data_IF_360854515234
#
_entry.id   IF_360854515234
#
_cell.length_a   1.000
_cell.length_b   1.000
_cell.length_c   1.000
_cell.angle_alpha   90.00
_cell.angle_beta   90.00
_cell.angle_gamma   90.00
#
_symmetry.space_group_name_H-M   'P 1'
#
loop_
_entity.id
_entity.type
_entity.pdbx_description
1 polymer ?
#
# COMPACT_ATOMS: atom_id res chain seq x y z
N UNK A 1 8.14 -11.32 -15.16
CA UNK A 1 7.10 -10.69 -13.79
C UNK A 1 7.57 -8.95 -13.26
N UNK A 2 8.44 -8.73 -12.98
CA UNK A 2 8.96 -7.59 -12.52
C UNK A 2 8.23 -5.97 -13.11
N UNK A 3 8.79 -6.47 -14.19
CA UNK A 3 8.34 -5.45 -16.17
C UNK A 3 7.25 -5.11 -15.88
N UNK A 4 6.76 -6.61 -15.74
CA UNK A 4 5.05 -6.35 -16.53
C UNK A 4 4.09 -5.63 -15.12
N UNK A 5 4.73 -6.07 -14.02
CA UNK A 5 3.94 -5.17 -13.08
C UNK A 5 4.43 -3.44 -12.55
N UNK A 6 5.49 -3.26 -13.17
CA UNK A 6 5.65 -2.04 -12.82
C UNK A 6 4.89 -1.25 -14.08
N UNK A 7 4.72 -1.93 -15.68
CA UNK A 7 3.89 -1.32 -16.92
C UNK A 7 2.53 -1.41 -16.25
N UNK A 8 1.56 -2.08 -15.26
CA UNK A 8 0.47 -2.53 -14.96
C UNK A 8 0.13 -1.17 -13.61
N UNK A 9 1.38 -1.07 -12.97
CA UNK A 9 1.20 0.00 -11.75
C UNK A 9 1.41 1.37 -12.52
N UNK A 10 2.22 1.63 -12.97
CA UNK A 10 2.38 2.55 -13.54
C UNK A 10 1.06 3.33 -14.84
N UNK A 11 0.54 2.44 -15.15
CA UNK A 11 -0.71 3.14 -15.77
C UNK A 11 -1.72 3.31 -15.14
N UNK A 12 -2.10 2.50 -14.24
CA UNK A 12 -2.73 2.27 -13.02
C UNK A 12 -2.85 3.46 -12.23
N UNK A 13 -1.73 3.88 -12.06
CA UNK A 13 -1.71 5.59 -11.12
C UNK A 13 -1.31 6.64 -12.21
N UNK A 14 -1.52 6.76 -13.54
CA UNK A 14 -1.01 7.49 -14.44
C UNK A 14 -2.91 8.12 -14.12
N UNK A 15 -3.38 6.78 -14.45
CA UNK A 15 -5.03 7.04 -14.68
C UNK A 15 -5.85 7.80 -13.67
N UNK A 16 -5.24 7.16 -12.47
CA UNK A 16 -5.25 7.70 -10.94
C UNK A 16 -5.46 9.32 -10.79
N UNK A 17 -4.01 9.33 -11.31
CA UNK A 17 -3.66 10.78 -10.88
C UNK A 17 -4.60 11.78 -12.38
N UNK A 18 -4.80 11.53 -13.06
CA UNK A 18 -5.58 12.22 -14.11
C UNK A 18 -7.09 12.26 -13.70
N UNK A 19 -7.48 11.22 -12.70
CA UNK A 19 -8.85 11.46 -12.02
C UNK A 19 -8.75 12.30 -11.19
N UNK A 20 -7.74 12.65 -10.39
CA UNK A 20 -7.29 13.17 -9.44
C UNK A 20 -7.58 14.38 -9.96
N UNK A 21 -6.64 14.71 -10.95
CA UNK A 21 -6.89 16.13 -11.29
C UNK A 21 -8.10 16.68 -11.87
N UNK A 22 -9.02 16.07 -12.78
CA UNK A 22 -10.08 15.94 -13.08
C UNK A 22 -11.43 16.27 -12.00
N UNK A 23 -11.01 15.89 -11.02
CA UNK A 23 -11.77 16.12 -9.95
C UNK A 23 -11.27 17.61 -8.99
N UNK A 24 -10.26 17.76 -8.95
CA UNK A 24 -9.87 19.05 -8.70
C UNK A 24 -10.17 20.17 -8.93
N UNK A 25 -10.45 20.15 -10.48
CA UNK A 25 -10.62 21.24 -11.72
C UNK A 25 -12.24 21.42 -11.58
N UNK A 26 -13.27 20.33 -11.25
CA UNK A 26 -14.42 20.32 -11.43
C UNK A 26 -15.09 20.57 -9.85
N UNK A 27 -14.55 20.57 -8.68
CA UNK A 27 -14.71 20.69 -7.30
C UNK A 27 -13.65 21.59 -6.62
N UNK A 28 -13.20 22.46 -6.57
CA UNK A 28 -12.76 23.39 -5.21
C UNK A 28 -12.51 22.99 -4.17
N UNK A 29 -13.58 22.76 -3.78
CA UNK A 29 -13.46 21.99 -2.09
C UNK A 29 -12.53 21.05 -1.62
N UNK A 30 -12.00 20.52 -2.96
CA UNK A 30 -10.80 18.70 -2.16
C UNK A 30 -9.65 19.44 -2.54
N UNK A 31 -9.32 20.70 -3.37
CA UNK A 31 -7.97 21.84 -3.17
C UNK A 31 -7.20 21.38 -1.95
N UNK A 32 -8.42 21.56 -0.76
CA UNK A 32 -7.75 22.39 0.50
C UNK A 32 -7.53 21.36 1.48
N UNK A 33 -8.54 20.44 1.53
CA UNK A 33 -8.56 19.14 2.24
C UNK A 33 -9.27 17.80 1.87
N UNK A 34 -8.77 16.70 1.60
CA UNK A 34 -9.08 15.71 1.39
C UNK A 34 -8.91 14.58 2.18
N UNK A 35 -9.40 13.88 3.12
CA UNK A 35 -9.52 12.82 4.01
C UNK A 35 -8.82 11.74 3.57
N UNK A 36 -9.50 11.37 2.11
CA UNK A 36 -9.56 9.71 1.42
C UNK A 36 -9.81 10.12 0.21
N UNK A 37 -8.76 10.63 -0.92
CA UNK A 37 -9.13 11.18 -2.11
C UNK A 37 -9.50 9.83 -3.02
N UNK A 38 -8.96 8.46 -2.85
CA UNK A 38 -9.89 7.29 -3.87
C UNK A 38 -10.91 7.45 -3.73
N UNK A 39 -11.72 7.24 -2.98
CA UNK A 39 -13.23 7.18 -2.34
C UNK A 39 -14.11 7.86 -2.43
N UNK A 40 -13.21 9.70 -2.80
CA UNK A 40 -13.90 10.82 -3.48
C UNK A 40 -14.10 10.52 -4.88
N UNK A 41 -13.42 10.46 -5.27
CA UNK A 41 -12.87 10.39 -6.84
C UNK A 41 -14.24 9.55 -7.20
N UNK A 42 -13.58 7.77 -6.30
CA UNK A 42 -15.25 7.48 -6.68
C UNK A 42 -16.47 7.42 -6.35
N UNK A 43 -16.75 8.06 -5.59
CA UNK A 43 -17.97 8.72 -5.01
C UNK A 43 -18.42 9.90 -6.41
N UNK A 44 -17.66 10.79 -6.42
CA UNK A 44 -18.20 11.84 -7.40
C UNK A 44 -17.91 11.08 -8.91
N UNK A 45 -17.45 9.66 -9.51
CA UNK A 45 -18.01 9.41 -10.49
C UNK A 45 -18.74 8.12 -10.52
N UNK A 46 -19.38 7.41 -9.41
CA UNK A 46 -20.04 6.17 -9.59
C UNK A 46 -21.44 6.44 -8.41
N UNK A 47 -21.24 7.22 -7.28
CA UNK A 47 -21.98 7.13 -6.46
C UNK A 47 -21.42 6.60 -5.29
N UNK A 48 -22.82 6.86 -3.86
CA UNK A 48 -22.19 5.86 -2.66
C UNK A 48 -21.54 4.39 -2.82
N UNK A 49 -22.23 4.03 -3.73
CA UNK A 49 -21.77 1.88 -3.90
C UNK A 49 -19.92 1.79 -4.34
N UNK A 50 -19.94 2.49 -5.22
CA UNK A 50 -18.85 2.72 -5.63
C UNK A 50 -17.43 3.33 -4.33
N UNK A 51 -17.81 4.80 -3.38
CA UNK A 51 -17.23 4.88 -2.38
C UNK A 51 -16.96 3.84 -1.53
N UNK A 52 -17.77 2.91 -1.48
CA UNK A 52 -17.49 2.10 0.27
C UNK A 52 -16.99 1.04 -0.46
N UNK A 53 -16.96 0.65 -1.98
CA UNK A 53 -16.32 -0.54 -2.48
C UNK A 53 -14.44 -0.46 -2.39
N UNK A 54 -14.53 1.00 -3.00
CA UNK A 54 -13.17 1.32 -2.88
C UNK A 54 -12.00 1.66 -1.39
N UNK A 55 -13.30 1.63 -0.95
CA UNK A 55 -12.77 2.28 1.56
C UNK A 55 -12.50 0.42 1.40
N UNK A 56 -13.76 -0.67 1.17
CA UNK A 56 -13.13 -2.22 1.65
C UNK A 56 -12.13 -2.50 1.10
N UNK A 57 -11.60 -2.25 -0.42
CA UNK A 57 -10.59 -3.05 -1.08
C UNK A 57 -9.50 -2.25 -0.68
N UNK A 58 -9.37 -0.82 -0.18
CA UNK A 58 -8.10 -0.56 0.25
C UNK A 58 -7.71 -0.95 1.57
N UNK A 59 -8.62 -0.96 2.72
CA UNK A 59 -8.57 -1.96 4.16
C UNK A 59 -8.31 -3.06 3.95
N UNK A 60 -8.67 -3.74 2.87
CA UNK A 60 -7.74 -5.35 3.00
C UNK A 60 -6.56 -5.46 2.38
N UNK A 61 -6.28 -4.64 2.00
CA UNK A 61 -4.85 -4.59 0.81
C UNK A 61 -4.18 -3.93 2.13
N UNK A 62 -4.47 -2.78 2.75
CA UNK A 62 -3.55 -2.28 3.88
C UNK A 62 -3.48 -3.71 5.06
N UNK A 63 -4.40 -4.24 5.49
CA UNK A 63 -4.40 -5.29 6.44
C UNK A 63 -3.68 -6.07 6.06
N UNK A 64 -3.63 -6.89 4.75
CA UNK A 64 -2.88 -8.04 4.11
C UNK A 64 -1.34 -7.68 4.42
N UNK A 65 -0.78 -6.17 3.47
CA UNK A 65 -0.05 -5.64 3.63
C UNK A 65 0.87 -6.04 4.82
N UNK A 66 0.01 -5.39 6.17
CA UNK A 66 0.66 -5.12 7.36
C UNK A 66 0.89 -6.65 7.89
N UNK A 67 0.20 -7.40 7.88
CA UNK A 67 0.63 -9.13 8.06
C UNK A 67 1.49 -9.86 7.43
N UNK A 68 1.54 -9.24 6.05
CA UNK A 68 2.96 -9.68 5.50
C UNK A 68 4.53 -9.32 6.21
N UNK A 69 4.43 -7.81 6.36
CA UNK A 69 5.43 -7.52 6.70
C UNK A 69 5.61 -7.75 8.22
N UNK A 70 4.77 -7.80 8.81
CA UNK A 70 4.76 -8.01 10.04
C UNK A 70 5.44 -9.77 10.42
N UNK A 71 4.91 -10.91 8.97
CA UNK A 71 5.82 -12.15 9.33
C UNK A 71 6.80 -11.85 8.81
N UNK A 72 7.15 -10.99 7.63
CA UNK A 72 8.55 -11.08 7.31
C UNK A 72 9.72 -10.35 8.60
N UNK A 73 9.00 -9.35 9.01
CA UNK A 73 9.74 -8.81 10.38
C UNK A 73 10.56 -9.61 11.37
N UNK A 74 9.33 -10.74 11.81
CA UNK A 74 9.80 -12.04 12.68
C UNK A 74 10.36 -12.64 12.10
N UNK A 75 10.77 -13.32 10.56
CA UNK A 75 11.91 -14.34 10.06
C UNK A 75 12.97 -13.70 10.03
N UNK A 76 12.92 -12.18 9.90
CA UNK A 76 14.54 -11.41 9.61
C UNK A 76 14.71 -11.35 11.01
N UNK A 77 13.80 -11.09 11.82
CA UNK A 77 14.59 -11.05 13.89
C UNK A 77 15.50 -12.15 13.99
N UNK A 78 14.37 -13.04 13.59
CA UNK A 78 14.68 -14.48 14.07
C UNK A 78 16.52 -15.20 13.65
N UNK A 79 16.14 -14.96 12.43
CA UNK A 79 17.47 -15.18 11.42
C UNK A 79 18.79 -14.35 12.24
N UNK A 80 18.41 -12.88 12.02
CA UNK A 80 19.64 -12.25 12.94
C UNK A 80 19.94 -12.81 14.35
N UNK A 81 19.12 -13.28 14.84
CA UNK A 81 19.42 -13.33 16.52
C UNK A 81 19.83 -15.37 16.24
N UNK A 82 19.82 -15.80 15.58
CA UNK A 82 20.20 -17.32 15.40
C UNK A 82 21.75 -17.19 14.57
N UNK A 83 21.94 -16.42 13.64
CA UNK A 83 23.28 -15.91 13.27
C UNK A 83 24.17 -15.83 14.39
N UNK A 84 23.27 -14.51 15.13
CA UNK A 84 24.56 -13.84 15.90
C UNK A 84 24.92 -14.85 17.47
N UNK A 85 23.42 -15.82 17.82
CA UNK A 85 23.86 -16.78 18.95
C UNK A 85 25.02 -17.81 18.24
N UNK A 86 24.69 -18.33 17.30
CA UNK A 86 25.45 -19.30 16.69
C UNK A 86 27.03 -18.63 16.08
N UNK A 87 27.70 -17.03 16.04
CA UNK A 87 29.19 -16.81 15.64
C UNK A 87 29.24 -16.40 17.33
N UNK A 88 28.76 -16.48 18.28
CA UNK A 88 29.04 -16.51 19.51
C UNK A 88 29.39 -17.99 20.41
N UNK A 89 28.93 -19.46 19.84
CA UNK A 89 29.39 -20.18 20.35
C UNK A 89 30.42 -20.73 19.96
N UNK A 90 30.46 -20.25 18.19
CA UNK A 90 31.94 -20.66 17.58
C UNK A 90 33.57 -19.90 18.22
N UNK A 91 32.99 -19.19 18.59
CA UNK A 91 33.81 -18.09 19.22
C UNK A 91 34.43 -18.62 20.62
N UNK A 92 33.74 -19.32 21.47
CA UNK A 92 33.87 -19.59 23.05
C UNK A 92 34.88 -20.90 22.84
N UNK A 93 34.55 -22.00 21.36
CA UNK A 93 34.85 -23.64 21.21
C UNK A 93 36.83 -23.22 20.71
N UNK A 94 37.05 -22.27 20.44
CA UNK A 94 38.70 -21.72 19.69
C UNK A 94 39.23 -21.54 20.96
#
# INVERSE_FOLDING_TARGET
>A
MLLLALAVTTYTAHVLGLSWNILLDTWPEYRVHCRSPYPEVAFRAMGNKARRLVLISNGITQFGISVVYLLLSSKNIHDTIKVGIRAHLLYIQQ
#
